data_IF_026136939206
#
_entry.id   IF_026136939206
#
_cell.length_a   1.000
_cell.length_b   1.000
_cell.length_c   1.000
_cell.angle_alpha   90.00
_cell.angle_beta   90.00
_cell.angle_gamma   90.00
#
_symmetry.space_group_name_H-M   'P 1'
#
loop_
_entity.id
_entity.type
_entity.pdbx_description
1 polymer ?
#
# COMPACT_ATOMS: atom_id res chain seq x y z
N UNK A 1 2.70 4.37 -80.20
CA UNK A 1 3.80 4.03 -80.32
C UNK A 1 4.65 4.75 -79.32
N UNK A 2 5.27 3.71 -78.80
CA UNK A 2 6.88 4.32 -77.66
C UNK A 2 6.67 4.90 -76.66
N UNK A 3 6.48 4.65 -74.91
CA UNK A 3 7.76 4.23 -74.39
C UNK A 3 8.38 5.49 -73.84
N UNK A 4 8.75 5.79 -72.74
CA UNK A 4 9.15 5.23 -71.55
C UNK A 4 8.88 5.43 -70.26
N UNK A 5 9.30 4.70 -69.23
CA UNK A 5 9.33 4.44 -68.17
C UNK A 5 10.23 5.52 -67.19
N UNK A 6 9.35 5.87 -66.07
CA UNK A 6 10.37 6.20 -64.98
C UNK A 6 9.71 5.95 -63.74
N UNK A 7 10.03 4.82 -63.22
CA UNK A 7 9.77 4.26 -61.89
C UNK A 7 10.33 4.94 -61.02
N UNK A 8 9.58 6.14 -60.32
CA UNK A 8 9.94 6.63 -59.31
C UNK A 8 10.04 5.12 -57.60
N UNK A 9 11.01 4.92 -57.43
CA UNK A 9 11.65 4.01 -56.38
C UNK A 9 11.36 5.49 -55.05
N UNK A 10 10.07 4.97 -54.85
CA UNK A 10 9.51 5.31 -53.33
C UNK A 10 9.83 4.54 -52.10
N UNK A 11 11.63 4.75 -52.04
CA UNK A 11 12.31 4.09 -50.70
C UNK A 11 11.11 4.72 -49.50
N UNK A 12 10.34 3.72 -48.80
CA UNK A 12 9.76 3.55 -47.92
C UNK A 12 10.94 2.61 -46.66
N UNK A 13 11.87 3.89 -46.47
CA UNK A 13 12.19 3.83 -45.11
C UNK A 13 11.19 3.49 -43.81
N UNK A 14 10.75 2.14 -43.63
CA UNK A 14 10.27 1.89 -43.00
C UNK A 14 11.15 1.49 -41.53
N UNK A 15 11.47 2.68 -40.64
CA UNK A 15 11.95 2.81 -39.56
C UNK A 15 11.45 2.50 -38.47
N UNK A 16 11.41 0.99 -38.19
CA UNK A 16 10.88 0.38 -37.03
C UNK A 16 11.21 0.50 -35.65
N UNK A 17 10.56 1.93 -35.26
CA UNK A 17 11.13 2.10 -33.79
C UNK A 17 10.52 0.66 -32.82
N UNK A 18 11.39 -0.25 -33.18
CA UNK A 18 11.40 -1.04 -31.66
C UNK A 18 11.75 -0.48 -30.19
N UNK A 19 10.27 0.33 -29.80
CA UNK A 19 10.23 0.34 -28.67
C UNK A 19 10.39 -0.52 -27.80
N UNK A 20 10.96 -1.17 -27.27
CA UNK A 20 11.81 -1.72 -26.32
C UNK A 20 11.42 -1.08 -25.08
N UNK A 21 9.78 -1.49 -24.71
CA UNK A 21 9.67 -0.94 -23.41
C UNK A 21 9.59 -1.68 -22.42
N UNK A 22 10.72 -1.47 -21.86
CA UNK A 22 11.37 -2.11 -21.00
C UNK A 22 10.23 -2.33 -19.54
N UNK A 23 9.96 -3.66 -19.22
CA UNK A 23 9.09 -3.98 -18.51
C UNK A 23 9.45 -3.81 -17.24
N UNK A 24 9.62 -2.75 -16.50
CA UNK A 24 9.84 -2.67 -15.23
C UNK A 24 8.54 -3.46 -14.48
N UNK A 25 9.26 -3.95 -14.01
CA UNK A 25 8.52 -4.94 -12.50
C UNK A 25 7.73 -4.21 -11.61
N UNK A 26 6.18 -3.84 -11.34
CA UNK A 26 5.80 -3.22 -10.29
C UNK A 26 6.17 -3.59 -9.08
N UNK A 27 6.64 -2.27 -8.04
CA UNK A 27 7.15 -2.60 -6.79
C UNK A 27 5.96 -3.53 -6.13
N UNK A 28 6.96 -3.53 -5.10
CA UNK A 28 5.47 -4.47 -4.00
C UNK A 28 4.79 -3.34 -3.26
N UNK A 29 4.89 -1.98 -3.05
CA UNK A 29 3.92 -1.31 -2.85
C UNK A 29 3.03 -0.78 -3.56
N UNK A 30 3.75 -0.34 -4.87
CA UNK A 30 2.65 -0.14 -6.34
C UNK A 30 1.58 -1.40 -6.32
N UNK A 31 1.64 -2.97 -6.34
CA UNK A 31 1.16 -3.95 -6.30
C UNK A 31 -0.01 -3.87 -4.97
N UNK A 32 0.27 -3.67 -4.20
CA UNK A 32 -0.43 -3.26 -2.72
C UNK A 32 -1.04 -2.06 -3.27
N UNK A 33 -1.02 -1.33 -3.98
CA UNK A 33 -2.11 -0.14 -3.96
C UNK A 33 -2.92 -0.50 -4.87
N UNK A 34 -3.02 -1.21 -5.87
CA UNK A 34 -3.27 -2.01 -6.72
C UNK A 34 -4.72 -2.56 -6.18
N UNK A 35 -4.14 -4.34 -5.21
CA UNK A 35 -4.41 -4.78 -4.63
C UNK A 35 -5.53 -3.48 -3.74
N UNK A 36 -5.02 -2.57 -2.87
CA UNK A 36 -6.10 -2.01 -1.97
C UNK A 36 -7.18 -1.34 -2.67
N UNK A 37 -7.02 -0.78 -3.94
CA UNK A 37 -7.92 -0.40 -4.54
C UNK A 37 -9.07 -1.14 -5.08
N UNK A 38 -8.50 -2.31 -5.44
CA UNK A 38 -9.44 -3.22 -5.83
C UNK A 38 -10.60 -4.05 -4.73
N UNK A 39 -10.29 -4.12 -3.48
CA UNK A 39 -10.91 -4.03 -1.56
C UNK A 39 -11.37 -2.46 -1.03
N UNK A 40 -11.09 -1.46 -1.57
CA UNK A 40 -11.66 -0.28 -1.04
C UNK A 40 -13.35 -0.49 -1.13
N UNK A 41 -14.04 -0.06 0.19
CA UNK A 41 -15.36 0.08 -0.24
C UNK A 41 -15.62 -0.23 1.54
N UNK A 42 -16.75 -0.71 2.03
CA UNK A 42 -17.71 -0.86 2.88
C UNK A 42 -17.63 -2.23 3.52
N UNK A 43 -16.82 -2.16 4.91
CA UNK A 43 -16.42 -3.25 5.91
C UNK A 43 -17.31 -3.39 7.22
N UNK A 44 -17.93 -4.56 7.37
CA UNK A 44 -19.03 -4.61 8.48
C UNK A 44 -17.92 -5.78 9.50
N UNK A 45 -17.57 -5.20 11.10
CA UNK A 45 -17.09 -6.07 12.19
C UNK A 45 -17.15 -7.10 12.25
N UNK A 46 -17.07 -8.57 12.22
CA UNK A 46 -17.32 -9.77 12.12
C UNK A 46 -17.15 -10.61 13.75
N UNK A 47 -15.38 -9.49 13.97
CA UNK A 47 -15.04 -10.34 15.30
C UNK A 47 -13.95 -9.12 15.87
N UNK A 48 -14.07 -8.90 17.01
CA UNK A 48 -13.10 -8.05 17.24
C UNK A 48 -13.66 -7.28 18.61
N UNK A 49 -12.42 -6.78 19.55
CA UNK A 49 -12.78 -5.87 20.46
C UNK A 49 -13.13 -4.34 20.35
N UNK A 50 -14.38 -4.05 19.98
CA UNK A 50 -14.84 -2.58 19.29
C UNK A 50 -14.10 -1.60 20.12
N UNK A 51 -13.61 -1.96 21.13
CA UNK A 51 -12.09 -0.65 21.67
C UNK A 51 -11.19 -0.27 20.37
N UNK A 52 -10.92 -1.51 19.76
CA UNK A 52 -9.91 -1.22 18.68
C UNK A 52 -10.45 -1.38 17.23
N UNK A 53 -12.00 -2.20 16.93
CA UNK A 53 -12.73 -2.43 15.99
C UNK A 53 -13.57 -1.72 15.87
N UNK A 54 -13.86 -0.97 14.55
CA UNK A 54 -15.23 -0.40 14.07
C UNK A 54 -15.35 -1.16 12.71
N UNK A 55 -16.44 -0.92 12.45
CA UNK A 55 -17.16 -1.25 11.24
C UNK A 55 -17.03 0.09 10.25
N UNK A 56 -17.08 0.39 9.03
CA UNK A 56 -16.33 1.40 8.80
C UNK A 56 -16.02 1.21 6.93
N UNK A 57 -15.47 2.60 6.15
CA UNK A 57 -14.92 2.05 5.12
C UNK A 57 -13.38 2.32 4.92
N UNK A 58 -12.91 0.78 4.17
CA UNK A 58 -11.61 1.25 3.70
C UNK A 58 -11.31 2.07 2.89
N UNK A 59 -10.58 3.20 2.87
CA UNK A 59 -10.43 4.02 1.48
C UNK A 59 -9.09 5.13 1.73
N UNK A 60 -8.14 5.71 1.04
CA UNK A 60 -7.45 6.33 1.35
C UNK A 60 -7.85 7.35 2.07
N UNK A 61 -6.79 8.05 2.51
CA UNK A 61 -7.21 9.51 3.59
C UNK A 61 -7.39 10.57 2.26
N UNK A 62 -6.33 10.18 1.30
CA UNK A 62 -7.12 11.47 -0.15
C UNK A 62 -6.39 10.25 -1.52
N UNK A 63 -7.23 10.22 -1.87
CA UNK A 63 -7.44 9.38 -3.35
C UNK A 63 -6.60 9.55 -4.45
N UNK A 64 -5.82 10.90 -4.25
CA UNK A 64 -4.87 11.55 -5.31
C UNK A 64 -3.23 10.99 -4.56
N UNK A 65 -3.28 10.68 -3.46
CA UNK A 65 -1.92 10.88 -2.98
C UNK A 65 -1.80 9.86 -1.85
N UNK A 66 -1.75 8.73 -2.47
CA UNK A 66 -1.72 6.90 -1.66
C UNK A 66 -0.88 7.05 -0.19
N UNK A 67 0.51 7.91 -0.58
CA UNK A 67 1.60 8.04 0.48
C UNK A 67 1.42 8.53 1.21
N UNK A 68 -0.18 9.12 1.44
CA UNK A 68 -0.42 9.81 2.68
C UNK A 68 -1.05 8.44 3.58
N UNK A 69 -1.66 7.82 3.40
CA UNK A 69 -2.34 6.65 3.96
C UNK A 69 -3.41 6.28 4.20
N UNK A 70 -4.00 5.17 4.24
CA UNK A 70 -5.71 5.08 4.56
C UNK A 70 -5.57 4.57 5.81
N UNK A 71 -7.35 4.95 5.96
CA UNK A 71 -8.26 3.98 7.21
C UNK A 71 -9.14 3.19 6.73
N UNK A 72 -8.87 2.18 7.81
CA UNK A 72 -10.34 1.17 8.00
C UNK A 72 -11.16 1.48 9.85
N UNK A 73 -12.56 2.11 8.76
CA UNK A 73 -13.08 2.71 10.02
C UNK A 73 -12.62 3.83 10.50
N UNK A 74 -12.63 4.20 11.42
CA UNK A 74 -11.90 5.73 12.43
C UNK A 74 -11.35 4.99 13.86
N UNK A 75 -10.93 3.80 14.37
CA UNK A 75 -9.83 3.47 14.75
C UNK A 75 -8.37 2.48 14.13
N UNK A 76 -8.24 2.16 12.72
CA UNK A 76 -7.37 1.82 12.43
C UNK A 76 -7.04 2.65 10.96
N UNK A 77 -5.90 3.02 11.32
CA UNK A 77 -5.46 3.60 10.19
C UNK A 77 -3.39 3.25 10.04
N UNK A 78 -3.38 3.60 9.06
CA UNK A 78 -1.79 3.37 8.57
C UNK A 78 -1.57 4.67 7.84
N UNK A 79 -0.30 5.85 8.14
CA UNK A 79 -0.09 6.68 7.38
C UNK A 79 1.50 6.71 7.47
N UNK A 80 1.84 7.94 6.12
CA UNK A 80 2.84 8.12 5.74
C UNK A 80 3.90 6.80 4.78
N UNK A 81 2.93 6.07 4.18
CA UNK A 81 3.29 4.76 3.46
C UNK A 81 4.30 5.06 2.33
N UNK A 82 5.43 5.20 2.94
CA UNK A 82 6.91 4.97 2.51
C UNK A 82 7.49 3.65 2.17
N UNK A 83 8.34 3.81 0.98
CA UNK A 83 9.11 2.31 0.90
C UNK A 83 10.52 2.24 1.44
N UNK A 84 10.61 0.79 2.42
CA UNK A 84 11.64 0.59 2.99
C UNK A 84 11.54 1.19 4.21
N UNK A 85 12.35 1.44 5.05
CA UNK A 85 12.31 2.16 6.73
C UNK A 85 12.95 3.11 6.60
N UNK A 86 12.31 4.17 7.47
CA UNK A 86 12.78 5.90 7.74
C UNK A 86 13.14 5.69 9.22
N UNK A 87 13.76 6.46 9.64
CA UNK A 87 14.20 6.94 10.91
C UNK A 87 14.23 8.16 10.91
N UNK A 88 13.66 8.93 12.03
CA UNK A 88 13.79 10.12 12.04
C UNK A 88 13.77 10.21 13.55
N UNK A 89 15.07 11.87 13.98
CA UNK A 89 15.02 12.14 15.18
C UNK A 89 13.89 13.14 15.42
N UNK A 90 12.91 13.18 16.69
CA UNK A 90 11.77 13.47 16.84
C UNK A 90 12.34 14.20 18.33
N UNK A 91 11.09 15.21 18.80
CA UNK A 91 11.26 15.87 20.16
C UNK A 91 11.02 14.82 21.04
N UNK A 92 12.54 15.21 22.34
CA UNK A 92 12.94 14.03 23.20
C UNK A 92 13.78 13.30 23.30
N UNK A 93 14.61 13.42 21.53
CA UNK A 93 15.81 12.72 21.46
C UNK A 93 15.19 10.93 21.07
N UNK A 94 14.28 10.75 21.27
CA UNK A 94 13.98 9.27 20.41
C UNK A 94 14.27 9.14 18.73
N UNK A 95 14.71 8.34 18.25
CA UNK A 95 14.77 7.94 17.01
C UNK A 95 13.69 6.82 16.73
N UNK A 96 12.75 7.62 15.75
CA UNK A 96 11.63 6.94 15.46
C UNK A 96 11.61 6.68 13.71
N UNK A 97 11.68 5.11 14.47
CA UNK A 97 11.79 4.17 13.04
C UNK A 97 10.33 3.25 12.71
N UNK A 98 9.84 3.60 11.53
CA UNK A 98 8.65 3.20 10.80
C UNK A 98 9.35 2.63 9.67
N UNK A 99 8.82 1.11 9.39
CA UNK A 99 9.12 0.81 8.26
C UNK A 99 7.48 0.05 7.73
N UNK A 100 7.55 -0.06 6.50
CA UNK A 100 6.01 -0.82 5.86
C UNK A 100 6.72 -1.79 4.85
N UNK A 101 6.31 -3.12 5.35
CA UNK A 101 6.32 -4.68 4.20
C UNK A 101 5.56 -4.66 3.52
N UNK A 102 5.42 -4.22 2.17
CA UNK A 102 4.17 -4.51 1.24
C UNK A 102 4.24 -6.28 1.00
N UNK A 103 2.96 -7.00 0.69
CA UNK A 103 3.23 -8.01 0.18
C UNK A 103 1.99 -8.40 -0.63
N UNK A 104 1.91 -9.16 -1.46
CA UNK A 104 0.64 -9.33 -2.10
C UNK A 104 -0.96 -9.92 -1.50
N UNK A 105 -0.63 -9.89 0.09
CA UNK A 105 -1.90 -10.01 0.59
C UNK A 105 -2.36 -9.03 1.84
N UNK A 106 -1.16 -7.41 1.81
CA UNK A 106 -1.67 -6.75 2.72
C UNK A 106 -0.01 -6.13 3.04
N UNK A 107 -0.75 -5.52 4.45
CA UNK A 107 0.70 -4.54 4.83
C UNK A 107 1.06 -4.73 6.52
N UNK A 108 2.33 -4.90 6.11
CA UNK A 108 2.74 -4.92 7.82
C UNK A 108 3.59 -3.29 7.66
N UNK A 109 2.97 -2.89 9.22
CA UNK A 109 3.65 -1.23 9.27
C UNK A 109 4.35 -2.11 11.15
N UNK A 110 5.32 -1.22 11.14
CA UNK A 110 6.34 -1.72 12.07
C UNK A 110 6.98 -0.32 12.85
N UNK A 111 6.83 0.23 14.16
CA UNK A 111 7.10 1.26 14.65
C UNK A 111 7.94 1.47 15.72
N UNK A 112 8.74 1.96 16.05
CA UNK A 112 9.89 1.17 17.10
C UNK A 112 10.55 2.69 17.32
N UNK A 113 10.44 3.16 18.88
CA UNK A 113 11.22 4.34 19.24
C UNK A 113 12.13 4.20 20.03
N UNK A 114 13.53 4.41 19.67
CA UNK A 114 14.63 3.49 20.80
C UNK A 114 15.69 4.98 20.62
N UNK A 115 16.47 5.00 21.74
CA UNK A 115 17.54 5.66 22.10
C UNK A 115 16.17 7.34 22.55
N UNK A 116 15.68 7.07 23.19
CA UNK A 116 14.98 7.87 23.80
C UNK A 116 15.42 8.16 25.09
N UNK A 117 15.20 9.85 25.44
CA UNK A 117 15.96 10.40 26.99
C UNK A 117 15.49 10.06 27.86
N UNK A 118 14.20 9.38 28.30
CA UNK A 118 13.41 8.33 28.66
C UNK A 118 13.41 7.08 28.50
N UNK A 119 13.28 6.20 29.04
CA UNK A 119 13.87 4.93 28.89
C UNK A 119 12.28 4.01 28.46
N UNK A 120 11.60 5.14 29.22
CA UNK A 120 9.57 4.19 29.24
C UNK A 120 8.64 4.86 27.91
N UNK A 121 9.31 5.65 27.07
CA UNK A 121 9.40 6.17 26.08
C UNK A 121 9.24 5.34 24.98
N UNK A 122 10.07 3.97 24.99
CA UNK A 122 10.69 3.75 24.03
C UNK A 122 9.11 2.75 23.57
N UNK A 123 9.32 2.41 22.79
CA UNK A 123 7.68 1.19 22.10
C UNK A 123 8.65 0.63 20.91
N UNK A 124 8.49 -0.50 20.84
CA UNK A 124 8.08 -1.37 19.77
C UNK A 124 6.64 -1.98 19.25
N UNK A 125 6.34 -1.72 18.40
CA UNK A 125 4.74 -1.87 18.17
C UNK A 125 4.92 -2.24 16.17
N UNK A 126 4.46 -3.16 16.33
CA UNK A 126 4.22 -3.76 15.24
C UNK A 126 2.52 -4.01 14.53
N UNK A 127 1.82 -3.72 13.41
CA UNK A 127 0.17 -3.83 12.74
C UNK A 127 0.11 -4.29 11.52
N UNK A 128 -0.65 -5.18 11.43
CA UNK A 128 -0.42 -5.64 10.05
C UNK A 128 -2.46 -5.78 9.77
N UNK A 129 -2.57 -5.58 8.41
CA UNK A 129 -3.62 -5.58 7.62
C UNK A 129 -3.64 -6.53 6.74
N UNK A 130 -4.01 -7.71 6.36
CA UNK A 130 -4.78 -8.64 5.81
C UNK A 130 -6.20 -8.96 4.95
N UNK A 131 -5.72 -9.04 3.32
CA UNK A 131 -6.73 -9.19 2.84
C UNK A 131 -6.88 -10.87 2.22
N UNK A 132 -8.05 -11.60 3.70
CA UNK A 132 -7.98 -12.99 3.35
C UNK A 132 -9.04 -12.88 2.20
N UNK A 133 -9.23 -14.71 2.08
CA UNK A 133 -10.28 -14.91 0.83
C UNK A 133 -11.58 -15.17 1.52
N UNK A 134 -12.31 -14.67 -0.15
CA UNK A 134 -13.63 -14.90 0.64
C UNK A 134 -14.26 -13.05 1.09
N UNK A 135 -13.42 -12.41 0.61
CA UNK A 135 -14.03 -11.02 1.01
C UNK A 135 -14.04 -10.12 2.24
N UNK A 136 -12.99 -11.22 3.09
CA UNK A 136 -12.57 -10.89 4.55
C UNK A 136 -11.11 -9.91 4.53
N UNK A 137 -10.91 -8.77 5.73
CA UNK A 137 -10.38 -8.50 5.81
C UNK A 137 -9.83 -8.83 7.48
N UNK A 138 -8.30 -8.95 8.00
CA UNK A 138 -7.79 -9.05 9.31
C UNK A 138 -6.58 -8.11 9.76
N UNK A 139 -7.26 -7.86 11.01
CA UNK A 139 -6.03 -6.17 11.39
C UNK A 139 -5.82 -7.51 12.53
N UNK A 140 -4.57 -6.98 12.91
CA UNK A 140 -3.68 -7.66 14.07
C UNK A 140 -2.74 -6.63 14.79
N UNK A 141 -2.12 -6.91 15.99
CA UNK A 141 -1.12 -5.62 16.24
C UNK A 141 -0.24 -7.05 17.29
N UNK A 142 0.80 -6.71 16.83
CA UNK A 142 1.87 -7.65 17.72
C UNK A 142 2.19 -7.56 19.35
N UNK A 143 2.14 -8.54 19.78
CA UNK A 143 2.72 -8.47 21.42
C UNK A 143 1.36 -7.79 22.25
N UNK A 144 -0.12 -8.02 21.75
CA UNK A 144 -1.73 -7.62 21.93
C UNK A 144 -2.16 -8.71 21.69
N UNK A 145 -3.26 -8.77 22.19
CA UNK A 145 -4.86 -9.29 21.81
C UNK A 145 -5.45 -9.01 21.12
N UNK A 146 -5.23 -8.01 20.18
CA UNK A 146 -6.09 -7.32 19.24
C UNK A 146 -6.17 -8.28 18.23
N UNK A 147 -7.45 -8.30 18.09
CA UNK A 147 -7.47 -9.19 16.56
C UNK A 147 -9.09 -8.64 16.32
N UNK A 148 -9.07 -8.35 14.73
CA UNK A 148 -10.34 -7.85 14.07
C UNK A 148 -10.60 -8.53 12.82
N UNK A 149 -11.26 -9.09 12.77
CA UNK A 149 -12.42 -9.33 11.45
C UNK A 149 -13.28 -8.86 11.16
N UNK A 150 -13.15 -8.54 9.24
CA UNK A 150 -14.25 -8.13 8.93
C UNK A 150 -14.44 -8.52 7.65
N UNK A 151 -15.65 -8.48 6.85
CA UNK A 151 -16.82 -8.93 5.33
C UNK A 151 -16.96 -7.65 4.81
N UNK A 152 -16.54 -7.61 3.78
CA UNK A 152 -16.41 -6.33 2.53
C UNK A 152 -18.18 -6.67 2.04
N UNK A 153 -18.73 -5.65 2.51
CA UNK A 153 -20.29 -5.68 2.09
C UNK A 153 -20.45 -5.55 0.79
N UNK A 154 -21.23 -6.56 -0.12
CA UNK A 154 -21.14 -6.29 -1.67
C UNK A 154 -22.40 -4.82 -1.81
N UNK A 155 -22.19 -4.19 -2.22
CA UNK A 155 -23.29 -3.19 -2.92
C UNK A 155 -24.83 -3.86 -4.20
#
# INVERSE_FOLDING_TARGET
>A
MRYFKLILFSSCVLLTIQLQAQVVLPSNKTKFESLFNSKAGSYTLLNGDPTFCDSGQLKWLDDTQPDLGFSLGNLITFNGLHNGTQTNKVANFCLVTTKFKYTSEGITMTLRHDRCDNPEDSLDSSQTLRFLAGNKLQYTVESTDVLCKFEQQRL
#
